data_IF_691745805315
#
_entry.id   IF_691745805315
#
_cell.length_a   1.000
_cell.length_b   1.000
_cell.length_c   1.000
_cell.angle_alpha   90.00
_cell.angle_beta   90.00
_cell.angle_gamma   90.00
#
_symmetry.space_group_name_H-M   'P 1'
#
loop_
_entity.id
_entity.type
_entity.pdbx_description
1 polymer ?
#
# COMPACT_ATOMS: atom_id res chain seq x y z
N UNK A 1 11.29 12.13 80.27
CA UNK A 1 12.68 12.31 79.85
C UNK A 1 13.17 11.98 78.23
N UNK A 2 13.15 12.87 77.36
CA UNK A 2 14.28 13.75 76.83
C UNK A 2 14.91 12.37 76.15
N UNK A 3 14.89 11.98 74.70
CA UNK A 3 15.93 11.42 73.65
C UNK A 3 15.11 11.98 72.63
N UNK A 4 15.59 13.67 71.85
CA UNK A 4 15.77 13.85 70.36
C UNK A 4 17.19 13.23 70.13
N UNK A 5 16.81 12.18 69.01
CA UNK A 5 18.05 12.18 68.25
C UNK A 5 17.55 11.91 66.47
N UNK A 6 17.99 13.92 66.18
CA UNK A 6 17.54 13.86 64.66
C UNK A 6 18.75 13.86 64.15
N UNK A 7 19.38 12.22 63.71
CA UNK A 7 20.43 12.52 62.74
C UNK A 7 20.22 13.52 61.50
N UNK A 8 20.93 14.31 61.03
CA UNK A 8 20.91 15.03 59.94
C UNK A 8 21.89 15.00 58.72
N UNK A 9 21.70 14.28 57.55
CA UNK A 9 22.87 13.54 57.28
C UNK A 9 22.60 15.34 56.10
N UNK A 10 24.14 15.19 55.68
CA UNK A 10 24.39 16.49 54.49
C UNK A 10 23.91 16.25 53.51
N UNK A 11 22.72 16.33 52.88
CA UNK A 11 22.39 16.72 51.45
C UNK A 11 23.90 16.85 50.41
N UNK A 12 23.93 16.40 49.57
CA UNK A 12 25.27 16.71 48.39
C UNK A 12 24.41 17.54 47.26
N UNK A 13 24.90 18.11 47.45
CA UNK A 13 24.61 19.89 46.52
C UNK A 13 24.05 19.09 45.22
N UNK A 14 22.87 19.25 44.87
CA UNK A 14 22.62 19.30 43.68
C UNK A 14 22.94 19.87 43.06
N UNK A 15 24.00 20.23 41.28
CA UNK A 15 24.84 20.62 40.78
C UNK A 15 23.15 20.91 39.58
N UNK A 16 23.07 22.08 39.51
CA UNK A 16 22.21 22.53 38.64
C UNK A 16 22.43 22.36 37.32
N UNK A 17 21.74 21.47 36.27
CA UNK A 17 22.21 21.17 34.73
C UNK A 17 22.30 22.62 33.91
N UNK A 18 23.36 22.87 33.84
CA UNK A 18 23.76 23.71 32.69
C UNK A 18 22.78 23.69 31.34
N UNK A 19 21.48 25.00 31.37
CA UNK A 19 20.82 24.94 30.43
C UNK A 19 20.99 25.19 29.12
N UNK A 20 22.13 25.44 28.95
CA UNK A 20 23.15 25.88 27.79
C UNK A 20 22.96 24.85 26.37
N UNK A 21 22.67 23.52 26.79
CA UNK A 21 22.51 22.54 25.95
C UNK A 21 21.40 22.07 25.27
N UNK A 22 20.42 22.75 25.56
CA UNK A 22 18.90 22.71 25.04
C UNK A 22 18.61 23.23 23.67
N UNK A 23 18.96 25.20 23.44
CA UNK A 23 19.20 25.62 22.44
C UNK A 23 19.94 25.11 21.14
N UNK A 24 20.87 24.70 21.72
CA UNK A 24 21.73 24.03 20.75
C UNK A 24 20.77 22.39 19.36
N UNK A 25 20.92 22.04 20.49
CA UNK A 25 19.90 20.56 20.18
C UNK A 25 18.64 21.04 19.25
N UNK A 26 17.68 21.93 19.79
CA UNK A 26 16.79 22.23 19.51
C UNK A 26 17.05 22.88 17.96
N UNK A 27 17.65 23.73 17.45
CA UNK A 27 18.23 24.28 16.37
C UNK A 27 18.73 23.15 15.34
N UNK A 28 20.08 22.42 15.75
CA UNK A 28 19.86 20.90 15.12
C UNK A 28 19.03 20.05 14.85
N UNK A 29 17.57 20.29 15.61
CA UNK A 29 16.78 18.93 14.99
C UNK A 29 16.03 19.97 14.08
N UNK A 30 15.50 21.20 14.34
CA UNK A 30 14.92 22.22 13.27
C UNK A 30 15.81 22.02 11.89
N UNK A 31 17.17 22.11 12.02
CA UNK A 31 18.15 22.20 10.58
C UNK A 31 17.89 20.61 9.60
N UNK A 32 17.29 19.26 10.78
CA UNK A 32 17.47 17.92 10.30
C UNK A 32 15.92 18.15 9.88
N UNK A 33 15.32 18.52 10.41
CA UNK A 33 13.96 18.58 9.76
C UNK A 33 13.80 19.12 8.47
N UNK A 34 14.09 20.55 8.45
CA UNK A 34 13.93 20.77 7.13
C UNK A 34 14.87 20.09 5.98
N UNK A 35 16.55 19.61 6.57
CA UNK A 35 16.91 19.25 5.24
C UNK A 35 16.06 17.71 4.66
N UNK A 36 15.41 17.00 6.16
CA UNK A 36 14.40 15.91 5.33
C UNK A 36 13.49 16.48 4.42
N UNK A 37 12.65 17.76 4.95
CA UNK A 37 11.40 18.24 4.17
C UNK A 37 12.17 18.57 2.54
N UNK A 38 12.83 18.70 2.33
CA UNK A 38 13.40 19.71 1.34
C UNK A 38 13.60 18.24 0.29
N UNK A 39 14.83 17.43 0.80
CA UNK A 39 15.32 16.20 0.66
C UNK A 39 14.06 15.20 0.09
N UNK A 40 12.99 15.12 0.65
CA UNK A 40 11.97 13.97 0.67
C UNK A 40 10.62 15.06 -0.17
N UNK A 41 10.91 16.21 -0.96
CA UNK A 41 10.32 17.60 -1.65
C UNK A 41 10.44 17.27 -2.78
N UNK A 42 11.77 17.30 -3.18
CA UNK A 42 12.52 16.84 -4.47
C UNK A 42 12.51 15.14 -5.31
N UNK A 43 12.14 14.43 -4.01
CA UNK A 43 12.31 12.89 -4.30
C UNK A 43 11.10 12.49 -4.78
N UNK A 44 9.92 13.19 -3.90
CA UNK A 44 8.35 12.87 -4.21
C UNK A 44 7.23 13.48 -4.86
N UNK A 45 7.63 14.96 -5.32
CA UNK A 45 7.84 15.54 -6.72
C UNK A 45 7.42 14.68 -7.59
N UNK A 46 8.24 14.18 -8.33
CA UNK A 46 8.06 13.15 -9.60
C UNK A 46 7.18 12.52 -9.19
N UNK A 47 6.52 11.20 -8.31
CA UNK A 47 6.18 10.23 -8.20
C UNK A 47 4.50 11.04 -7.87
N UNK A 48 4.43 12.51 -6.99
CA UNK A 48 3.07 13.27 -7.02
C UNK A 48 2.91 13.66 -8.07
N UNK A 49 3.52 14.18 -9.45
CA UNK A 49 3.22 14.72 -10.42
C UNK A 49 2.86 13.52 -11.78
N UNK A 50 3.47 12.25 -11.55
CA UNK A 50 2.67 11.00 -12.26
C UNK A 50 1.48 10.34 -11.64
N UNK A 51 1.78 10.62 -10.57
CA UNK A 51 -0.02 10.10 -9.81
C UNK A 51 -0.92 11.19 -10.28
N UNK A 52 -0.92 13.10 -10.25
CA UNK A 52 -1.79 14.00 -10.88
C UNK A 52 -2.00 13.20 -12.14
N UNK A 53 -1.16 12.96 -12.91
CA UNK A 53 -1.68 12.90 -14.73
C UNK A 53 -2.15 11.73 -14.40
N UNK A 54 -2.00 10.93 -14.28
CA UNK A 54 -2.71 9.54 -14.15
C UNK A 54 -3.87 9.73 -13.59
N UNK A 55 -4.18 10.36 -12.18
CA UNK A 55 -5.88 10.74 -11.95
C UNK A 55 -6.15 11.46 -13.21
N UNK A 56 -5.58 12.51 -13.47
CA UNK A 56 -6.41 13.70 -15.00
C UNK A 56 -6.73 12.56 -16.20
N UNK A 57 -5.96 11.50 -16.55
CA UNK A 57 -5.81 10.56 -17.38
C UNK A 57 -7.23 9.74 -17.21
N UNK A 58 -7.38 9.24 -15.68
CA UNK A 58 -8.18 8.38 -15.82
C UNK A 58 -9.92 9.17 -15.56
N UNK A 59 -9.67 10.67 -15.13
CA UNK A 59 -11.51 11.60 -15.65
C UNK A 59 -11.63 12.04 -16.29
N UNK A 60 -10.32 11.96 -17.74
CA UNK A 60 -10.83 11.67 -19.18
C UNK A 60 -11.53 10.62 -19.56
N UNK A 61 -11.29 9.49 -19.31
CA UNK A 61 -11.31 8.56 -19.75
C UNK A 61 -13.05 8.24 -19.16
N UNK A 62 -13.18 8.63 -17.74
CA UNK A 62 -14.63 8.22 -17.19
C UNK A 62 -15.52 9.23 -17.78
N UNK A 63 -15.12 10.48 -18.00
CA UNK A 63 -16.01 11.35 -18.86
C UNK A 63 -16.57 11.02 -20.22
N UNK A 64 -16.07 9.83 -20.67
CA UNK A 64 -16.36 9.39 -21.89
C UNK A 64 -17.34 8.32 -21.69
N UNK A 65 -18.43 8.68 -21.55
CA UNK A 65 -19.27 8.25 -20.97
C UNK A 65 -19.38 6.18 -20.98
N UNK A 66 -19.16 5.55 -20.29
CA UNK A 66 -19.07 4.12 -20.25
C UNK A 66 -20.32 3.36 -20.34
N UNK A 67 -21.60 3.70 -21.21
CA UNK A 67 -22.67 3.36 -20.66
C UNK A 67 -23.04 2.85 -22.20
N UNK A 68 -21.85 3.09 -22.96
CA UNK A 68 -22.48 2.48 -24.48
C UNK A 68 -21.67 1.22 -24.83
N UNK A 69 -20.72 1.05 -23.62
CA UNK A 69 -20.50 -0.26 -23.48
C UNK A 69 -21.29 -1.17 -23.17
N UNK A 70 -22.11 -1.99 -24.34
CA UNK A 70 -22.83 -2.70 -23.78
C UNK A 70 -22.51 -4.15 -22.64
N UNK A 71 -22.71 -4.38 -21.42
CA UNK A 71 -22.60 -4.92 -20.45
C UNK A 71 -22.91 -6.54 -20.71
N UNK A 72 -21.49 -6.67 -21.27
CA UNK A 72 -21.48 -7.63 -21.36
C UNK A 72 -21.37 -9.02 -20.19
N UNK A 73 -22.62 -9.61 -20.20
CA UNK A 73 -22.77 -10.54 -18.72
C UNK A 73 -21.96 -11.37 -18.13
N UNK A 74 -21.12 -11.88 -19.04
CA UNK A 74 -19.87 -12.07 -18.12
C UNK A 74 -18.40 -11.55 -17.66
N UNK A 75 -18.56 -10.07 -18.70
CA UNK A 75 -18.14 -8.95 -18.31
C UNK A 75 -18.16 -8.09 -16.48
N UNK A 76 -19.62 -8.21 -16.27
CA UNK A 76 -20.41 -7.69 -15.09
C UNK A 76 -19.67 -8.99 -13.89
N UNK A 77 -19.96 -10.53 -14.52
CA UNK A 77 -20.11 -11.35 -13.63
C UNK A 77 -18.47 -11.32 -12.86
N UNK A 78 -17.05 -10.63 -13.91
CA UNK A 78 -16.17 -10.85 -13.54
C UNK A 78 -15.95 -9.50 -12.56
N UNK A 79 -16.65 -8.37 -12.95
CA UNK A 79 -16.16 -7.16 -12.04
C UNK A 79 -17.14 -7.76 -10.24
N UNK A 80 -17.75 -8.74 -10.44
CA UNK A 80 -18.73 -8.69 -9.40
C UNK A 80 -17.79 -9.84 -8.71
N UNK A 81 -17.14 -10.79 -9.32
CA UNK A 81 -16.03 -11.19 -8.41
C UNK A 81 -15.13 -11.29 -7.87
N UNK A 82 -14.96 -9.78 -8.70
CA UNK A 82 -13.22 -9.60 -8.07
C UNK A 82 -13.88 -8.33 -7.19
N UNK A 83 -14.83 -7.32 -6.57
CA UNK A 83 -15.17 -6.97 -6.06
C UNK A 83 -15.78 -8.09 -4.49
N UNK A 84 -16.04 -9.11 -4.81
CA UNK A 84 -16.11 -9.96 -3.76
C UNK A 84 -15.00 -10.33 -3.04
N UNK A 85 -13.87 -10.77 -3.74
CA UNK A 85 -12.49 -10.91 -3.59
C UNK A 85 -12.30 -10.16 -2.31
N UNK A 86 -12.07 -8.40 -2.81
CA UNK A 86 -11.49 -7.35 -2.55
C UNK A 86 -12.73 -7.50 -1.33
N UNK A 87 -14.11 -7.39 -1.26
CA UNK A 87 -14.38 -7.40 0.42
C UNK A 87 -14.31 -8.53 1.13
N UNK A 88 -14.00 -9.72 0.88
CA UNK A 88 -12.95 -10.43 1.87
C UNK A 88 -11.91 -10.16 2.19
N UNK A 89 -11.10 -9.37 1.67
CA UNK A 89 -9.72 -8.97 2.06
C UNK A 89 -10.17 -8.09 3.55
N UNK A 90 -11.07 -6.81 3.06
CA UNK A 90 -11.45 -6.20 3.80
C UNK A 90 -11.93 -6.88 5.26
N UNK A 91 -12.72 -8.08 5.06
CA UNK A 91 -13.35 -8.84 5.90
C UNK A 91 -11.87 -9.36 7.17
N UNK A 92 -11.05 -9.63 6.22
CA UNK A 92 -10.10 -10.23 7.19
C UNK A 92 -9.59 -9.37 7.76
N UNK A 93 -9.18 -8.04 7.26
CA UNK A 93 -8.24 -7.29 8.04
C UNK A 93 -9.19 -6.74 9.56
N UNK A 94 -10.48 -6.63 9.08
CA UNK A 94 -11.66 -6.67 10.07
C UNK A 94 -11.78 -7.29 11.37
N UNK A 95 -11.38 -8.73 10.78
CA UNK A 95 -11.00 -9.23 12.15
C UNK A 95 -9.77 -9.59 12.98
N UNK A 96 -9.01 -9.50 12.31
CA UNK A 96 -7.77 -9.14 13.07
C UNK A 96 -7.73 -7.87 13.94
N UNK A 97 -8.65 -7.00 13.84
CA UNK A 97 -8.34 -5.21 14.56
C UNK A 97 -9.93 -6.31 15.57
N UNK A 98 -10.64 -7.08 15.77
CA UNK A 98 -11.78 -7.41 16.02
C UNK A 98 -10.46 -8.58 17.42
N UNK A 99 -9.96 -8.93 16.73
CA UNK A 99 -9.11 -10.15 17.51
C UNK A 99 -8.12 -9.28 18.55
N UNK A 100 -7.45 -8.28 17.78
CA UNK A 100 -6.42 -7.58 18.20
C UNK A 100 -7.35 -6.56 19.90
N UNK A 101 -8.53 -6.51 19.72
CA UNK A 101 -9.55 -6.10 20.33
C UNK A 101 -10.25 -6.72 21.63
N UNK A 102 -9.80 -8.01 21.40
CA UNK A 102 -10.55 -9.39 22.19
C UNK A 102 -11.51 -9.03 22.02
N UNK A 103 -12.52 -8.97 21.35
CA UNK A 103 -13.94 -8.31 20.94
C UNK A 103 -14.46 -9.89 20.16
N UNK A 104 -13.53 -10.57 20.00
CA UNK A 104 -13.93 -12.12 19.47
C UNK A 104 -12.88 -13.07 19.55
N UNK A 105 -13.81 -14.39 20.21
CA UNK A 105 -12.73 -15.64 20.95
C UNK A 105 -11.61 -15.80 19.35
N UNK A 106 -10.84 -16.61 19.72
CA UNK A 106 -9.60 -17.23 18.58
C UNK A 106 -10.04 -18.09 17.87
N UNK A 107 -11.74 -18.98 18.45
CA UNK A 107 -12.30 -20.30 17.85
C UNK A 107 -13.02 -19.33 16.50
N UNK A 108 -13.27 -18.42 16.65
CA UNK A 108 -14.69 -17.18 16.64
C UNK A 108 -13.67 -17.22 14.38
N UNK A 109 -12.20 -16.62 15.65
CA UNK A 109 -11.83 -16.22 14.23
C UNK A 109 -11.23 -16.99 13.52
N UNK A 110 -10.95 -18.26 13.90
CA UNK A 110 -10.68 -19.38 12.79
C UNK A 110 -11.35 -20.24 12.11
N UNK A 111 -12.39 -19.32 12.82
CA UNK A 111 -13.84 -20.40 11.80
C UNK A 111 -14.23 -19.39 10.72
N UNK A 112 -14.34 -17.74 11.09
CA UNK A 112 -14.80 -16.88 10.02
C UNK A 112 -13.16 -16.71 8.68
N UNK A 113 -11.77 -17.20 9.31
CA UNK A 113 -11.11 -16.92 8.06
C UNK A 113 -10.62 -18.25 7.66
N UNK A 114 -11.48 -19.25 7.88
CA UNK A 114 -11.38 -20.13 7.00
C UNK A 114 -12.60 -20.54 6.32
N UNK A 115 -13.49 -19.72 6.26
CA UNK A 115 -14.69 -19.79 5.34
C UNK A 115 -14.44 -18.43 4.63
N UNK A 116 -13.73 -17.38 4.71
CA UNK A 116 -13.53 -16.29 4.03
C UNK A 116 -12.63 -16.79 3.20
N UNK A 117 -11.56 -17.50 3.40
CA UNK A 117 -10.39 -18.30 2.73
C UNK A 117 -11.35 -19.46 1.58
N UNK A 118 -12.26 -20.18 2.20
CA UNK A 118 -12.83 -20.88 0.77
C UNK A 118 -13.49 -20.05 -0.16
N UNK A 119 -14.54 -18.73 0.41
CA UNK A 119 -15.14 -18.06 -0.65
C UNK A 119 -14.17 -17.22 -1.37
N UNK A 120 -12.84 -16.73 -1.07
CA UNK A 120 -11.76 -16.63 -1.78
C UNK A 120 -11.45 -17.18 -3.10
N UNK A 121 -11.48 -18.35 -2.72
CA UNK A 121 -11.32 -19.34 -3.71
C UNK A 121 -11.76 -19.76 -4.77
N UNK A 122 -13.37 -19.87 -4.32
CA UNK A 122 -14.52 -20.06 -5.57
C UNK A 122 -14.76 -18.71 -5.96
N UNK A 123 -14.60 -17.35 -5.41
CA UNK A 123 -14.53 -16.13 -6.18
C UNK A 123 -13.19 -16.08 -6.77
N UNK A 124 -12.42 -16.56 -6.78
CA UNK A 124 -11.05 -16.45 -7.87
C UNK A 124 -11.48 -17.86 -8.99
N UNK A 125 -11.51 -18.66 -8.95
CA UNK A 125 -12.17 -19.48 -9.55
C UNK A 125 -13.34 -19.41 -10.52
N UNK A 126 -14.20 -18.97 -10.07
CA UNK A 126 -15.29 -18.33 -11.06
C UNK A 126 -14.78 -17.05 -11.91
N UNK A 127 -13.96 -16.26 -11.30
CA UNK A 127 -13.67 -15.21 -12.01
C UNK A 127 -12.70 -15.75 -13.36
N UNK A 128 -11.64 -16.62 -12.88
CA UNK A 128 -10.74 -16.88 -13.95
C UNK A 128 -11.41 -17.93 -15.02
N UNK A 129 -12.48 -18.82 -14.23
CA UNK A 129 -13.46 -19.60 -15.62
C UNK A 129 -14.16 -18.51 -16.16
N UNK A 130 -14.59 -17.14 -16.01
CA UNK A 130 -15.42 -16.45 -16.42
C UNK A 130 -14.73 -15.47 -17.69
N UNK A 131 -13.37 -15.02 -17.20
CA UNK A 131 -12.06 -14.72 -17.74
C UNK A 131 -11.59 -15.18 -19.27
N UNK A 132 -11.64 -16.87 -18.82
CA UNK A 132 -11.53 -17.64 -19.77
C UNK A 132 -12.78 -17.64 -21.15
N UNK A 133 -13.81 -17.62 -20.76
CA UNK A 133 -15.17 -17.39 -21.56
C UNK A 133 -14.36 -16.16 -22.43
N UNK A 134 -14.76 -14.52 -21.66
CA UNK A 134 -14.16 -13.88 -22.37
C UNK A 134 -13.23 -13.69 -23.72
N UNK A 135 -11.93 -14.01 -22.58
CA UNK A 135 -10.67 -13.82 -23.68
C UNK A 135 -10.92 -15.03 -25.02
N UNK A 136 -11.95 -16.24 -25.10
CA UNK A 136 -13.07 -16.56 -26.17
C UNK A 136 -13.89 -16.73 -26.92
N UNK A 137 -14.09 -15.70 -26.03
CA UNK A 137 -15.59 -14.60 -27.24
C UNK A 137 -14.91 -13.43 -28.09
N UNK A 138 -13.52 -13.25 -27.36
CA UNK A 138 -13.02 -11.94 -28.02
C UNK A 138 -12.52 -11.67 -29.34
N UNK A 139 -12.81 -11.37 -29.91
CA UNK A 139 -13.15 -11.16 -31.78
C UNK A 139 -11.22 -11.18 -31.92
N UNK A 140 -10.51 -12.76 -32.52
CA UNK A 140 -9.62 -12.60 -33.40
C UNK A 140 -8.89 -11.25 -33.77
N UNK A 141 -7.77 -10.75 -33.01
CA UNK A 141 -7.69 -9.21 -33.61
C UNK A 141 -7.66 -9.82 -35.09
N UNK A 142 -8.02 -8.35 -35.63
CA UNK A 142 -8.16 -8.81 -37.09
C UNK A 142 -6.71 -8.29 -37.82
N UNK A 143 -6.06 -8.79 -38.99
CA UNK A 143 -4.57 -8.26 -39.38
C UNK A 143 -4.40 -7.26 -39.91
N UNK A 144 -5.81 -6.73 -39.90
CA UNK A 144 -5.68 -5.34 -40.58
C UNK A 144 -5.49 -4.28 -39.11
N UNK A 145 -5.47 -4.83 -37.88
CA UNK A 145 -5.24 -3.59 -36.53
C UNK A 145 -3.16 -4.00 -36.74
N UNK A 146 -2.97 -4.92 -36.58
CA UNK A 146 -1.31 -5.04 -36.84
C UNK A 146 -0.96 -4.38 -37.73
N UNK A 147 -1.30 -4.34 -39.00
CA UNK A 147 -0.35 -3.02 -39.75
C UNK A 147 -1.03 -2.08 -39.27
N UNK A 148 -1.39 -1.63 -38.21
CA UNK A 148 -1.59 -0.09 -37.60
C UNK A 148 -0.92 0.34 -36.84
N UNK A 149 -0.40 -0.66 -36.27
CA UNK A 149 0.87 -0.93 -34.56
C UNK A 149 1.67 -0.26 -35.85
N UNK A 150 2.30 0.81 -35.37
CA UNK A 150 3.80 1.50 -35.86
C UNK A 150 4.94 0.54 -34.85
N UNK A 151 6.18 -0.28 -35.45
CA UNK A 151 6.57 -0.90 -34.99
C UNK A 151 7.64 -0.42 -33.98
N UNK A 152 7.06 -1.14 -32.77
CA UNK A 152 7.74 -0.22 -31.79
C UNK A 152 9.22 -0.90 -31.74
N UNK A 153 10.00 0.55 -32.22
CA UNK A 153 11.15 0.95 -32.97
C UNK A 153 11.92 1.02 -31.33
N UNK A 154 12.51 -0.38 -31.59
CA UNK A 154 14.06 -0.46 -30.87
C UNK A 154 14.57 0.23 -29.15
N UNK A 155 13.40 0.73 -28.27
CA UNK A 155 13.61 1.58 -27.00
C UNK A 155 14.33 0.74 -25.96
N UNK A 156 14.12 -0.79 -26.10
CA UNK A 156 13.73 -1.41 -24.51
C UNK A 156 15.38 -2.27 -24.93
N UNK A 157 16.24 -1.88 -25.96
CA UNK A 157 17.39 -3.16 -26.07
C UNK A 157 18.52 -2.81 -24.68
N UNK A 158 18.34 -1.42 -23.45
CA UNK A 158 19.14 -0.92 -22.86
C UNK A 158 19.47 -1.03 -21.71
N UNK A 159 18.10 -2.21 -21.27
CA UNK A 159 17.94 -2.18 -19.36
C UNK A 159 18.58 -3.87 -18.83
N UNK A 160 19.33 -3.86 -19.28
CA UNK A 160 19.91 -5.48 -18.96
C UNK A 160 20.97 -5.78 -19.00
N UNK A 161 21.50 -5.52 -18.36
CA UNK A 161 23.20 -5.85 -17.71
C UNK A 161 24.23 -4.89 -16.98
N UNK A 162 23.90 -4.61 -15.74
CA UNK A 162 24.23 -4.01 -14.49
C UNK A 162 23.43 -3.62 -13.46
N UNK A 163 24.78 -4.63 -12.27
CA UNK A 163 24.30 -4.27 -10.87
C UNK A 163 23.74 -6.17 -10.67
N UNK A 164 24.28 -7.26 -9.85
CA UNK A 164 25.67 -6.98 -9.41
C UNK A 164 25.96 -8.18 -8.93
N UNK A 165 27.13 -8.50 -8.91
CA UNK A 165 27.30 -10.19 -8.16
C UNK A 165 27.73 -9.80 -6.91
N UNK A 166 28.17 -10.75 -6.22
CA UNK A 166 29.05 -10.75 -4.72
C UNK A 166 28.11 -10.45 -3.63
N UNK A 167 28.37 -11.76 -2.79
CA UNK A 167 28.41 -11.94 -1.60
C UNK A 167 28.06 -13.22 -1.07
N UNK A 168 28.99 -14.42 -1.48
CA UNK A 168 29.13 -15.71 -0.87
C UNK A 168 30.18 -15.48 0.32
N UNK A 169 29.56 -15.58 1.59
CA UNK A 169 30.22 -16.06 3.18
C UNK A 169 29.30 -16.60 3.85
#
# INVERSE_FOLDING_TARGET
DRGTGTGASPQPGRGQPVAFGRARRDVLLQDVEQALRDRWSGALQPVLAELQEQCDAQERLASDDPSGLSEEPDGQQISDSLAEELALDELLVALDELLAGKKITLEDFLREVREAGRRQFMCRAQRLKSASVVAAAAPAPDASDRMRQPPHSGQQALRATAGGGLSER
#
